data_IF_838534899075
#
_entry.id   IF_838534899075
#
_cell.length_a   1.000
_cell.length_b   1.000
_cell.length_c   1.000
_cell.angle_alpha   90.00
_cell.angle_beta   90.00
_cell.angle_gamma   90.00
#
_symmetry.space_group_name_H-M   'P 1'
#
loop_
_entity.id
_entity.type
_entity.pdbx_description
1 polymer ?
#
# COMPACT_ATOMS: atom_id res chain seq x y z
N UNK A 1 -4.59 -5.32 -11.06
CA UNK A 1 -3.95 -4.37 -10.15
C UNK A 1 -3.82 -3.15 -10.52
N UNK A 2 -3.96 -2.09 -9.67
CA UNK A 2 -3.85 -0.77 -10.24
C UNK A 2 -3.02 -0.12 -10.10
N UNK A 3 -2.13 0.44 -8.78
CA UNK A 3 -1.16 1.10 -8.69
C UNK A 3 0.11 0.29 -8.17
N UNK A 4 0.94 0.53 -8.71
CA UNK A 4 2.25 0.37 -8.28
C UNK A 4 3.42 0.88 -7.43
N UNK A 5 4.61 0.67 -6.86
CA UNK A 5 5.89 1.12 -6.40
C UNK A 5 6.73 0.12 -6.70
N UNK A 6 8.03 0.52 -6.17
CA UNK A 6 9.00 -0.38 -6.71
C UNK A 6 10.47 0.25 -5.42
N UNK A 7 10.88 -0.42 -4.92
CA UNK A 7 12.26 -0.35 -4.46
C UNK A 7 13.10 -0.76 -5.19
N UNK A 8 14.77 -0.64 -4.41
CA UNK A 8 15.64 -1.51 -5.10
C UNK A 8 15.47 -2.94 -4.86
N UNK A 9 14.15 -3.85 -4.12
CA UNK A 9 14.48 -5.07 -3.19
C UNK A 9 12.88 -5.71 -4.26
N UNK A 10 12.14 -4.83 -4.35
CA UNK A 10 10.50 -5.26 -4.28
C UNK A 10 9.85 -4.24 -5.14
N UNK A 11 8.80 -4.96 -5.78
CA UNK A 11 7.60 -4.55 -6.44
C UNK A 11 6.47 -4.65 -5.19
N UNK A 12 5.63 -3.45 -5.30
CA UNK A 12 4.36 -3.47 -3.92
C UNK A 12 3.62 -3.14 -5.35
N UNK A 13 2.25 -3.61 -4.92
CA UNK A 13 0.99 -4.05 -6.16
C UNK A 13 -0.11 -3.28 -5.01
N UNK A 14 -0.80 -2.64 -5.79
CA UNK A 14 -2.25 -2.53 -5.03
C UNK A 14 -2.55 -3.29 -5.89
N UNK A 15 -3.81 -4.14 -5.17
CA UNK A 15 -4.78 -4.77 -6.02
C UNK A 15 -6.31 -4.35 -5.91
N UNK A 16 -6.64 -3.04 -6.98
CA UNK A 16 -8.03 -3.44 -6.87
C UNK A 16 -9.28 -4.41 -7.69
N UNK A 17 -9.86 -4.95 -6.20
CA UNK A 17 -11.17 -5.90 -6.94
C UNK A 17 -12.09 -6.01 -7.91
N UNK A 18 -11.83 -4.45 -7.86
CA UNK A 18 -12.96 -3.85 -9.12
C UNK A 18 -14.77 -4.58 -8.56
N UNK A 19 -15.66 -4.32 -9.49
CA UNK A 19 -16.86 -5.07 -9.23
C UNK A 19 -16.85 -6.25 -9.07
N UNK A 20 -15.78 -6.91 -10.20
CA UNK A 20 -16.05 -8.43 -10.85
C UNK A 20 -15.94 -9.57 -9.71
N UNK A 21 -14.88 -8.89 -8.67
CA UNK A 21 -14.23 -9.41 -7.82
C UNK A 21 -14.65 -9.29 -6.24
N UNK A 22 -15.23 -8.28 -6.36
CA UNK A 22 -15.98 -7.91 -4.96
C UNK A 22 -16.53 -8.96 -4.41
N UNK A 23 -16.72 -8.60 -2.81
CA UNK A 23 -17.17 -10.11 -1.98
C UNK A 23 -16.41 -11.53 -1.48
N UNK A 24 -14.93 -11.25 -2.27
CA UNK A 24 -14.16 -12.57 -1.65
C UNK A 24 -13.38 -12.06 -0.52
N UNK A 25 -13.06 -10.72 -0.87
CA UNK A 25 -11.45 -10.22 -0.36
C UNK A 25 -11.74 -8.79 -0.09
N UNK A 26 -11.02 -7.93 0.85
CA UNK A 26 -11.06 -6.43 0.72
C UNK A 26 -9.57 -6.33 -0.20
N UNK A 27 -9.15 -4.84 -0.21
CA UNK A 27 -8.40 -4.34 -1.44
C UNK A 27 -6.79 -5.08 -0.91
N UNK A 28 -5.77 -5.72 -1.64
CA UNK A 28 -4.80 -5.90 -0.80
C UNK A 28 -3.47 -4.91 -1.31
N UNK A 29 -2.44 -4.62 -0.69
CA UNK A 29 -0.45 -4.42 -0.82
C UNK A 29 -0.48 -5.92 -1.00
N UNK A 30 0.30 -5.93 -1.92
CA UNK A 30 1.27 -7.26 -2.39
C UNK A 30 2.65 -6.70 -2.04
N UNK A 31 3.30 -7.53 -1.95
CA UNK A 31 4.89 -7.43 -2.31
C UNK A 31 5.44 -8.64 -2.98
N UNK A 32 6.31 -8.11 -4.20
CA UNK A 32 7.03 -9.01 -4.97
C UNK A 32 8.51 -8.85 -4.31
N UNK A 33 9.25 -9.59 -3.75
CA UNK A 33 10.70 -9.72 -3.81
C UNK A 33 11.28 -10.29 -4.36
N UNK A 34 12.23 -9.40 -5.25
CA UNK A 34 13.24 -9.80 -6.33
C UNK A 34 14.10 -10.26 -6.33
N UNK A 35 14.50 -10.88 -4.77
CA UNK A 35 15.64 -11.71 -4.75
C UNK A 35 15.26 -12.73 -4.85
N UNK A 36 13.99 -13.64 -4.83
CA UNK A 36 13.28 -14.90 -4.32
C UNK A 36 12.30 -15.20 -5.54
N UNK A 37 11.97 -14.16 -6.05
CA UNK A 37 10.56 -14.34 -6.45
C UNK A 37 9.35 -14.19 -5.52
N UNK A 38 9.14 -14.26 -4.08
CA UNK A 38 8.55 -14.43 -3.10
C UNK A 38 6.75 -13.63 -3.09
N UNK A 39 5.65 -13.74 -3.50
CA UNK A 39 4.83 -12.94 -3.46
C UNK A 39 3.84 -12.91 -1.94
N UNK A 40 3.56 -11.88 -1.19
CA UNK A 40 2.94 -11.97 0.10
C UNK A 40 2.26 -10.13 0.15
N UNK A 41 1.03 -11.13 0.86
CA UNK A 41 0.67 -9.79 1.20
C UNK A 41 0.78 -9.19 2.30
N UNK A 42 1.42 -8.06 2.62
CA UNK A 42 1.85 -6.63 3.31
C UNK A 42 0.79 -5.83 4.25
N UNK A 43 -0.23 -5.43 2.99
CA UNK A 43 -1.73 -4.93 4.49
C UNK A 43 -2.96 -5.49 3.60
N UNK A 44 -4.01 -5.32 4.24
CA UNK A 44 -5.21 -5.21 3.81
C UNK A 44 -6.07 -3.58 4.04
N UNK A 45 -6.55 -3.56 3.06
CA UNK A 45 -8.39 -2.55 3.40
C UNK A 45 -9.13 -2.92 4.68
N UNK A 46 -8.68 -2.18 5.63
CA UNK A 46 -10.13 -2.62 6.57
C UNK A 46 -11.41 -1.79 6.38
N UNK A 47 -12.50 -2.51 6.37
CA UNK A 47 -13.75 -2.23 6.04
C UNK A 47 -14.77 -2.09 7.11
N UNK A 48 -14.41 -2.44 8.13
CA UNK A 48 -15.32 -2.49 9.47
C UNK A 48 -16.47 -1.53 9.68
N UNK A 49 -15.49 -0.19 9.30
CA UNK A 49 -16.88 0.61 9.70
C UNK A 49 -18.35 0.54 8.73
N UNK A 50 -18.25 -0.55 7.57
CA UNK A 50 -19.16 -0.32 6.61
C UNK A 50 -19.06 -1.74 6.40
N UNK A 51 -19.96 -3.05 7.01
CA UNK A 51 -19.42 -3.98 7.54
C UNK A 51 -20.39 -4.59 6.51
N UNK A 52 -21.55 -4.05 6.10
CA UNK A 52 -22.64 -4.56 4.91
C UNK A 52 -22.35 -4.11 3.46
N UNK A 53 -20.99 -3.82 3.07
CA UNK A 53 -20.43 -3.24 2.00
C UNK A 53 -19.76 -4.57 1.31
N UNK A 54 -19.87 -4.47 0.29
CA UNK A 54 -18.80 -6.09 0.00
C UNK A 54 -17.78 -5.88 0.28
N UNK A 55 -16.76 -7.08 0.18
CA UNK A 55 -15.57 -6.60 0.61
C UNK A 55 -14.75 -6.27 -1.05
N UNK A 56 -13.83 -5.43 -0.80
CA UNK A 56 -13.18 -5.15 -2.07
C UNK A 56 -14.19 -3.99 -3.04
N UNK A 57 -14.96 -3.58 -2.25
CA UNK A 57 -16.09 -2.54 -2.64
C UNK A 57 -15.04 -1.08 -2.33
N UNK A 58 -14.17 -1.33 -0.89
CA UNK A 58 -13.47 0.27 -1.14
C UNK A 58 -11.69 -0.54 -1.09
N UNK A 59 -10.84 0.78 -2.19
CA UNK A 59 -9.60 0.37 -2.61
C UNK A 59 -8.30 0.95 -1.76
N UNK A 60 -7.29 0.41 -2.10
CA UNK A 60 -6.21 0.72 -1.54
C UNK A 60 -5.46 1.23 -3.06
N UNK A 61 -5.43 2.76 -2.69
CA UNK A 61 -4.79 3.30 -4.22
C UNK A 61 -3.48 4.29 -3.87
N UNK A 62 -3.04 4.87 -4.52
CA UNK A 62 -1.82 5.65 -4.41
C UNK A 62 -0.41 5.35 -3.71
N UNK A 63 0.07 4.79 -4.07
CA UNK A 63 1.35 3.90 -3.13
C UNK A 63 2.31 4.72 -3.70
N UNK A 64 3.52 5.38 -2.83
CA UNK A 64 4.55 6.36 -3.32
C UNK A 64 5.51 5.79 -1.98
N UNK A 65 7.28 5.72 -2.70
CA UNK A 65 8.29 5.46 -1.20
C UNK A 65 8.25 6.88 -0.65
N UNK A 66 8.32 6.67 0.80
CA UNK A 66 8.15 8.27 1.18
C UNK A 66 9.43 7.87 2.83
N UNK A 67 10.31 7.15 2.61
CA UNK A 67 11.65 6.72 3.22
C UNK A 67 12.34 8.01 2.99
N UNK A 68 12.53 8.77 1.88
CA UNK A 68 13.42 9.76 2.59
C UNK A 68 13.21 10.82 3.47
N UNK A 69 11.82 11.08 3.36
CA UNK A 69 11.36 11.64 4.16
C UNK A 69 10.97 11.13 6.19
N UNK A 70 10.31 9.96 6.21
CA UNK A 70 10.04 9.76 6.97
C UNK A 70 10.79 8.06 7.60
N UNK A 71 11.90 7.75 6.77
CA UNK A 71 13.14 6.98 7.62
C UNK A 71 12.70 5.51 6.84
N UNK A 72 13.73 4.23 6.33
CA UNK A 72 13.46 3.22 5.85
C UNK A 72 12.20 2.32 5.55
N UNK A 73 11.31 2.41 4.63
CA UNK A 73 10.50 0.94 4.56
C UNK A 73 8.95 1.92 4.72
N UNK A 74 9.22 3.52 4.58
CA UNK A 74 8.14 4.25 4.33
C UNK A 74 7.08 4.31 3.56
N UNK A 75 5.97 4.28 3.20
CA UNK A 75 5.26 4.16 2.18
C UNK A 75 4.03 5.74 3.05
N UNK A 76 3.73 5.96 1.84
CA UNK A 76 2.53 6.64 1.48
C UNK A 76 1.68 6.32 0.62
N UNK A 77 0.33 5.86 1.40
CA UNK A 77 -0.65 4.98 0.90
C UNK A 77 -2.39 5.52 0.80
N UNK A 78 -2.96 5.60 -0.12
CA UNK A 78 -4.44 6.40 -0.04
C UNK A 78 -5.54 5.00 0.24
N UNK A 79 -6.89 5.47 1.09
CA UNK A 79 -7.49 4.31 0.58
C UNK A 79 -9.04 5.20 0.29
N UNK A 80 -9.52 4.64 -0.84
CA UNK A 80 -10.81 5.03 -1.22
C UNK A 80 -12.07 4.09 -0.86
N UNK A 81 -12.35 5.09 0.05
CA UNK A 81 -13.71 4.30 0.95
C UNK A 81 -15.01 4.40 -0.26
N UNK A 82 -15.49 4.22 -1.47
CA UNK A 82 -16.79 4.67 -1.93
C UNK A 82 -17.69 5.03 -1.35
N UNK A 83 -17.99 3.97 -1.01
CA UNK A 83 -19.21 3.55 -0.22
C UNK A 83 -19.62 4.21 1.29
N UNK A 84 -18.39 4.96 1.73
CA UNK A 84 -18.41 5.53 2.89
C UNK A 84 -18.73 6.97 2.01
N UNK A 85 -19.82 7.14 2.45
CA UNK A 85 -20.36 8.35 1.94
C UNK A 85 -20.74 9.55 3.45
N UNK A 86 -19.77 10.84 3.23
CA UNK A 86 -19.72 11.53 4.54
C UNK A 86 -20.27 12.63 4.47
N UNK A 87 -20.72 13.25 3.53
CA UNK A 87 -21.74 14.29 3.02
C UNK A 87 -22.15 14.10 1.75
N UNK A 88 -23.75 14.46 1.85
CA UNK A 88 -24.58 14.26 0.39
C UNK A 88 -25.01 15.77 -0.01
N UNK A 89 -25.17 15.90 -1.24
CA UNK A 89 -25.78 16.90 -1.18
C UNK A 89 -26.50 17.49 -2.29
N UNK A 90 -28.05 17.51 -2.71
CA UNK A 90 -29.32 17.40 -3.76
C UNK A 90 -28.58 19.14 -4.59
N UNK A 91 -28.26 19.03 -5.74
CA UNK A 91 -28.38 20.33 -6.60
C UNK A 91 -29.14 19.97 -7.46
N UNK A 92 -30.66 20.46 -7.92
CA UNK A 92 -31.47 20.73 -8.69
C UNK A 92 -31.63 18.91 -8.94
N UNK A 93 -31.39 18.02 -10.05
CA UNK A 93 -31.52 16.80 -9.99
C UNK A 93 -30.29 16.17 -9.96
N UNK A 94 -29.33 16.17 -9.31
CA UNK A 94 -27.68 15.96 -8.83
C UNK A 94 -28.23 15.39 -7.87
N UNK A 95 -27.02 14.77 -7.34
CA UNK A 95 -26.86 14.12 -5.98
C UNK A 95 -25.30 14.40 -5.96
N UNK A 96 -24.49 14.90 -5.10
CA UNK A 96 -23.09 15.35 -5.12
C UNK A 96 -22.28 15.12 -3.62
N UNK A 97 -21.50 13.91 -3.38
CA UNK A 97 -21.48 12.78 -2.89
C UNK A 97 -19.37 12.66 -2.29
N UNK A 98 -19.63 13.01 -1.02
CA UNK A 98 -18.19 13.08 -0.16
C UNK A 98 -18.05 11.79 0.09
N UNK A 99 -17.06 11.10 -0.42
CA UNK A 99 -16.82 9.34 -0.37
C UNK A 99 -15.56 9.63 0.47
N UNK A 100 -15.48 9.07 1.76
CA UNK A 100 -14.06 8.41 2.54
C UNK A 100 -12.90 7.96 2.02
N UNK A 101 -12.21 8.32 2.86
CA UNK A 101 -10.92 8.11 3.00
C UNK A 101 -9.95 8.47 3.21
N UNK A 102 -8.61 7.48 3.49
CA UNK A 102 -7.45 8.13 4.50
C UNK A 102 -6.22 8.08 3.84
N UNK A 103 -5.58 9.02 4.22
CA UNK A 103 -3.83 9.54 3.68
C UNK A 103 -3.37 8.42 4.81
N UNK A 104 -2.43 7.39 4.70
CA UNK A 104 -1.66 6.90 5.33
C UNK A 104 0.10 6.22 5.40
N UNK A 105 0.82 6.70 6.38
CA UNK A 105 2.06 6.34 6.72
C UNK A 105 2.15 4.91 7.12
N UNK A 106 2.28 4.32 6.45
CA UNK A 106 2.30 2.93 6.61
C UNK A 106 4.11 2.20 6.50
N UNK A 107 4.31 1.10 7.16
CA UNK A 107 5.80 0.26 7.37
C UNK A 107 5.58 -0.70 6.67
N UNK A 108 6.04 -1.17 5.80
CA UNK A 108 6.74 -2.46 4.74
C UNK A 108 7.98 -2.69 4.81
N UNK A 109 8.60 -3.32 5.98
CA UNK A 109 9.74 -3.83 5.81
C UNK A 109 10.11 -4.13 4.62
N UNK A 110 11.85 -4.70 4.02
CA UNK A 110 12.20 -5.07 2.99
C UNK A 110 11.89 -6.74 3.50
N UNK A 111 12.17 -6.82 2.44
CA UNK A 111 12.00 -9.05 3.25
C UNK A 111 13.00 -9.48 3.27
N UNK A 112 13.35 -10.06 4.61
CA UNK A 112 14.62 -10.48 4.75
C UNK A 112 15.22 -11.34 4.15
N UNK A 113 16.19 -11.24 3.52
CA UNK A 113 17.19 -12.04 3.20
C UNK A 113 18.33 -11.60 4.36
N UNK A 114 18.96 -12.48 5.08
CA UNK A 114 20.23 -12.07 5.91
C UNK A 114 21.04 -11.91 5.71
N UNK A 115 21.28 -10.37 4.78
CA UNK A 115 22.65 -9.61 4.55
C UNK A 115 22.82 -8.52 5.19
N UNK A 116 22.52 -8.40 6.38
CA UNK A 116 23.01 -7.76 7.71
C UNK A 116 24.21 -7.60 8.26
N UNK A 117 25.33 -7.90 7.35
CA UNK A 117 26.81 -8.25 6.97
C UNK A 117 26.86 -6.94 6.20
N UNK A 118 26.67 -5.75 6.45
CA UNK A 118 27.45 -4.71 5.84
C UNK A 118 28.90 -4.57 6.67
N UNK A 119 29.68 -5.33 6.24
CA UNK A 119 31.06 -5.62 6.74
C UNK A 119 31.69 -3.39 6.73
N UNK A 120 31.69 -3.21 8.24
CA UNK A 120 32.34 -2.00 8.71
C UNK A 120 34.07 -3.29 8.43
N UNK A 121 34.38 -3.11 7.20
CA UNK A 121 36.02 -3.76 6.95
C UNK A 121 36.24 -2.07 6.31
N UNK A 122 36.71 -1.21 7.20
CA UNK A 122 37.85 -0.05 6.85
C UNK A 122 38.65 -0.35 7.03
N UNK A 123 40.09 -1.59 6.19
CA UNK A 123 41.32 -1.18 6.33
C UNK A 123 41.99 -0.30 6.04
N UNK A 124 42.46 0.41 7.19
CA UNK A 124 43.33 1.11 7.04
C UNK A 124 44.58 0.54 7.00
N UNK A 125 45.07 0.20 5.89
CA UNK A 125 46.73 -0.37 5.36
C UNK A 125 46.28 0.59 4.08
N UNK A 126 47.44 1.35 3.34
CA UNK A 126 49.03 1.06 3.98
C UNK A 126 49.68 2.55 2.85
N UNK A 127 50.71 2.84 3.63
CA UNK A 127 51.85 3.03 3.51
C UNK A 127 52.70 4.46 3.31
N UNK A 128 53.73 4.56 3.97
CA UNK A 128 54.73 5.83 4.08
C UNK A 128 54.99 6.31 5.72
#
# INVERSE_FOLDING_TARGET
>A
PDNVETTKRSLLIQEDPGSHNQGQTTARIWRYDLSDGTLEVVAKVDQSQRPATPLGAWESSGIIDASKRFGKGAFLVDVQASTLIVQSEQRGTLTYEREGGQLLLVRIPEGGHGDDEDEDNDEDEDDD
#
